data_IF_840221650698
#
_entry.id   IF_840221650698
#
_cell.length_a   1.000
_cell.length_b   1.000
_cell.length_c   1.000
_cell.angle_alpha   90.00
_cell.angle_beta   90.00
_cell.angle_gamma   90.00
#
_symmetry.space_group_name_H-M   'P 1'
#
loop_
_entity.id
_entity.type
_entity.pdbx_description
1 polymer ?
#
# COMPACT_ATOMS: atom_id res chain seq x y z
N UNK A 1 0.24 -25.41 -9.57
CA UNK A 1 1.14 -24.66 -9.94
C UNK A 1 0.47 -23.02 -10.66
N UNK A 2 0.58 -21.90 -9.78
CA UNK A 2 -0.19 -20.60 -9.97
C UNK A 2 0.99 -20.02 -11.16
N UNK A 3 0.58 -19.65 -12.34
CA UNK A 3 1.14 -18.59 -13.45
C UNK A 3 0.94 -17.63 -12.59
N UNK A 4 2.06 -16.86 -12.40
CA UNK A 4 2.57 -15.37 -11.85
C UNK A 4 2.11 -14.64 -13.55
N UNK A 5 0.30 -14.35 -13.91
CA UNK A 5 0.62 -13.52 -14.70
C UNK A 5 1.92 -12.29 -14.74
N UNK A 6 2.68 -11.87 -15.39
CA UNK A 6 3.19 -10.31 -15.18
C UNK A 6 2.30 -9.71 -15.69
N UNK A 7 1.52 -8.78 -14.98
CA UNK A 7 0.85 -7.80 -15.30
C UNK A 7 1.17 -6.63 -15.44
N UNK A 8 1.60 -5.79 -16.18
CA UNK A 8 2.39 -4.52 -16.29
C UNK A 8 1.32 -3.30 -15.83
N UNK A 9 2.36 -3.10 -14.30
CA UNK A 9 1.86 -2.30 -13.77
C UNK A 9 1.71 -0.63 -14.52
N UNK A 10 0.07 -0.29 -14.24
CA UNK A 10 0.40 1.08 -14.78
C UNK A 10 0.48 2.26 -13.89
N UNK A 11 1.29 3.01 -14.93
CA UNK A 11 2.56 3.87 -14.29
C UNK A 11 1.88 5.27 -14.31
N UNK A 12 2.19 5.89 -13.28
CA UNK A 12 1.56 7.34 -12.99
C UNK A 12 2.99 8.46 -12.74
N UNK A 13 2.81 9.77 -14.03
CA UNK A 13 3.93 10.49 -13.59
C UNK A 13 3.00 11.38 -12.74
N UNK A 14 3.63 11.92 -11.43
CA UNK A 14 3.09 13.14 -10.64
C UNK A 14 3.43 14.41 -11.23
N UNK A 15 4.83 14.41 -11.74
CA UNK A 15 5.02 15.33 -12.06
C UNK A 15 4.44 16.57 -13.96
N UNK A 16 3.54 15.52 -14.14
CA UNK A 16 2.33 16.27 -14.36
C UNK A 16 1.00 17.24 -14.29
N UNK A 17 1.02 16.36 -12.59
CA UNK A 17 -0.08 16.59 -11.86
C UNK A 17 -0.03 18.07 -11.37
N UNK A 18 -1.17 18.63 -10.90
CA UNK A 18 -1.02 19.83 -9.79
C UNK A 18 -0.70 19.10 -8.60
N UNK A 19 0.14 19.22 -7.33
CA UNK A 19 0.53 18.99 -6.00
C UNK A 19 -0.70 18.74 -5.56
N UNK A 20 -1.63 19.90 -5.43
CA UNK A 20 -3.00 19.93 -4.62
C UNK A 20 -3.71 18.29 -4.63
N UNK A 21 -3.46 17.69 -6.08
CA UNK A 21 -4.17 17.12 -6.76
C UNK A 21 -3.72 15.41 -6.58
N UNK A 22 -2.17 15.63 -6.17
CA UNK A 22 -1.47 14.54 -6.31
C UNK A 22 -1.97 13.34 -5.61
N UNK A 23 -2.33 13.81 -4.36
CA UNK A 23 -2.48 12.74 -3.09
C UNK A 23 -3.89 11.73 -3.39
N UNK A 24 -5.00 12.90 -3.60
CA UNK A 24 -6.45 12.65 -3.84
C UNK A 24 -6.18 11.69 -5.11
N UNK A 25 -5.52 11.68 -6.09
CA UNK A 25 -5.73 10.70 -7.44
C UNK A 25 -4.51 9.51 -7.06
N UNK A 26 -3.75 9.36 -6.63
CA UNK A 26 -2.62 8.54 -5.92
C UNK A 26 -4.07 7.12 -5.28
N UNK A 27 -4.25 7.88 -3.98
CA UNK A 27 -5.24 7.10 -3.43
C UNK A 27 -6.40 6.63 -3.81
N UNK A 28 -7.07 7.11 -5.10
CA UNK A 28 -8.02 6.77 -5.55
C UNK A 28 -8.02 5.84 -6.82
N UNK A 29 -6.41 5.70 -7.27
CA UNK A 29 -5.84 4.95 -8.36
C UNK A 29 -5.44 3.61 -7.53
N UNK A 30 -4.94 3.41 -6.66
CA UNK A 30 -4.31 2.81 -5.27
C UNK A 30 -5.79 1.71 -4.74
N UNK A 31 -7.41 2.58 -4.49
CA UNK A 31 -8.64 1.80 -3.95
C UNK A 31 -8.73 1.07 -4.87
N UNK A 32 -8.85 1.79 -6.59
CA UNK A 32 -9.73 0.94 -7.62
C UNK A 32 -8.48 0.00 -8.08
N UNK A 33 -7.35 -0.59 -7.59
CA UNK A 33 -6.59 -1.60 -7.82
C UNK A 33 -6.94 -2.88 -7.09
N UNK A 34 -7.06 -4.25 -8.08
CA UNK A 34 -7.39 -5.31 -7.57
C UNK A 34 -6.60 -6.03 -6.55
N UNK A 35 -6.77 -6.72 -5.38
CA UNK A 35 -6.01 -7.54 -5.16
C UNK A 35 -4.78 -7.94 -5.59
N UNK A 36 -3.49 -8.08 -5.02
CA UNK A 36 -2.43 -8.33 -6.60
C UNK A 36 -2.22 -7.90 -7.36
N UNK A 37 -2.60 -6.73 -7.49
CA UNK A 37 -1.99 -5.88 -8.59
C UNK A 37 -1.28 -4.56 -8.05
N UNK A 38 -0.58 -3.99 -9.29
CA UNK A 38 0.57 -2.72 -8.67
C UNK A 38 0.24 -1.99 -9.49
N UNK A 39 0.25 -0.56 -9.15
CA UNK A 39 1.05 0.59 -9.92
C UNK A 39 2.24 1.11 -9.54
N UNK A 40 2.80 1.58 -10.92
CA UNK A 40 4.01 3.04 -10.58
C UNK A 40 3.53 4.29 -10.12
N UNK A 41 4.32 5.08 -9.50
CA UNK A 41 4.32 6.28 -9.26
C UNK A 41 6.35 6.80 -9.96
N UNK A 42 6.16 7.94 -10.47
CA UNK A 42 7.03 8.23 -11.31
C UNK A 42 7.02 10.01 -10.76
N UNK A 43 8.38 10.12 -9.51
CA UNK A 43 8.02 11.37 -9.20
C UNK A 43 9.60 11.91 -9.35
N UNK A 44 9.34 13.78 -9.09
CA UNK A 44 11.01 14.66 -9.20
C UNK A 44 11.08 14.61 -7.88
N UNK A 45 10.86 14.06 -6.15
CA UNK A 45 11.58 13.69 -5.30
C UNK A 45 10.88 12.68 -4.77
N UNK A 46 12.19 12.17 -3.33
CA UNK A 46 11.47 10.94 -2.54
C UNK A 46 10.19 11.10 -2.26
N UNK A 47 9.24 10.15 -2.35
CA UNK A 47 7.89 9.76 -2.04
C UNK A 47 7.96 9.48 -1.11
N UNK A 48 9.03 9.52 -0.12
CA UNK A 48 8.36 9.31 1.23
C UNK A 48 7.71 9.79 2.24
N UNK A 49 7.38 10.92 2.28
CA UNK A 49 6.28 11.64 2.44
C UNK A 49 4.54 10.74 2.75
N UNK A 50 4.46 10.69 0.92
CA UNK A 50 3.57 9.94 0.77
C UNK A 50 3.10 8.52 1.30
N UNK A 51 4.74 7.48 1.22
CA UNK A 51 4.57 6.41 2.17
C UNK A 51 4.21 6.59 3.41
N UNK A 52 4.65 7.65 4.21
CA UNK A 52 3.56 7.29 5.62
C UNK A 52 2.17 7.78 5.45
N UNK A 53 1.76 8.68 4.89
CA UNK A 53 0.15 8.49 4.44
C UNK A 53 -0.28 6.78 4.45
N UNK A 54 0.18 6.26 3.50
CA UNK A 54 0.06 4.91 3.39
C UNK A 54 -0.11 4.03 4.55
N UNK A 55 1.04 4.10 5.16
CA UNK A 55 0.77 3.16 6.43
C UNK A 55 -0.21 3.84 7.14
N UNK A 56 -0.53 5.12 7.10
CA UNK A 56 -1.33 5.38 8.23
C UNK A 56 -2.71 5.07 7.52
N UNK A 57 -3.04 5.09 6.53
CA UNK A 57 -4.38 4.82 5.79
C UNK A 57 -4.49 3.27 5.28
N UNK A 58 -3.91 2.70 4.85
CA UNK A 58 -3.74 1.37 4.75
C UNK A 58 -2.56 0.80 5.07
N UNK A 59 -3.06 0.01 6.53
CA UNK A 59 -1.72 -0.41 7.12
C UNK A 59 -2.01 -2.40 6.45
N UNK A 60 -0.61 -2.87 6.33
CA UNK A 60 -0.85 -3.93 6.19
C UNK A 60 -1.76 -4.75 4.54
N UNK A 61 -1.94 -3.30 4.11
CA UNK A 61 -2.61 -3.52 2.58
C UNK A 61 -2.45 -2.86 1.44
N UNK A 62 -0.81 -2.62 1.60
CA UNK A 62 0.16 -2.60 0.72
C UNK A 62 1.60 -3.03 0.75
N UNK A 63 2.22 -2.90 -0.71
CA UNK A 63 3.54 -3.71 -0.47
C UNK A 63 4.30 -1.95 -1.09
N UNK A 64 5.26 -1.99 -1.19
CA UNK A 64 6.10 -0.39 -1.35
C UNK A 64 7.36 -0.66 -1.67
N UNK A 65 7.97 -1.16 -3.56
CA UNK A 65 8.94 -1.16 -3.82
C UNK A 65 9.73 -0.12 -4.27
N UNK A 66 10.76 0.42 -4.21
CA UNK A 66 11.24 1.18 -4.72
C UNK A 66 12.21 1.00 -5.68
N UNK A 67 11.78 1.71 -7.24
CA UNK A 67 12.64 0.91 -8.36
C UNK A 67 13.56 1.98 -8.96
N UNK A 68 13.18 3.18 -8.29
CA UNK A 68 14.53 4.29 -9.36
C UNK A 68 14.66 4.98 -7.68
N UNK A 69 16.02 5.35 -7.01
CA UNK A 69 16.22 6.60 -6.56
C UNK A 69 16.71 7.61 -7.32
N UNK A 70 16.30 8.84 -6.86
CA UNK A 70 17.24 10.29 -8.12
C UNK A 70 18.46 9.99 -7.97
N UNK A 71 19.19 11.28 -8.43
CA UNK A 71 18.16 12.43 -8.29
C UNK A 71 17.41 12.60 -9.33
N UNK A 72 17.65 12.16 -10.78
CA UNK A 72 16.88 12.48 -11.66
C UNK A 72 15.19 12.55 -11.82
N UNK A 73 15.22 10.91 -11.43
CA UNK A 73 13.59 10.41 -11.29
C UNK A 73 13.54 9.48 -10.09
N UNK A 74 12.77 9.64 -9.10
CA UNK A 74 12.06 8.95 -8.28
C UNK A 74 11.02 7.85 -9.12
N UNK A 75 11.24 6.62 -8.94
CA UNK A 75 9.59 5.64 -9.27
C UNK A 75 9.96 4.56 -8.12
N UNK A 76 8.32 4.75 -7.94
CA UNK A 76 7.81 3.70 -6.82
C UNK A 76 6.89 2.52 -7.21
N UNK A 77 7.01 1.46 -6.76
CA UNK A 77 5.43 0.18 -7.01
C UNK A 77 5.09 0.19 -5.81
N UNK A 78 3.77 0.48 -5.76
CA UNK A 78 2.73 0.01 -4.76
C UNK A 78 2.00 -1.07 -5.35
N UNK A 79 2.05 -2.18 -4.47
CA UNK A 79 1.30 -3.10 -4.82
C UNK A 79 0.17 -3.58 -3.79
N UNK A 80 -1.14 -3.39 -3.92
CA UNK A 80 -1.99 -3.39 -3.03
C UNK A 80 -2.23 -5.02 -2.80
N UNK A 81 -2.21 -5.74 -1.76
CA UNK A 81 -2.36 -6.91 -0.81
C UNK A 81 -3.74 -7.21 -0.56
N UNK A 82 -4.18 -7.85 -0.99
CA UNK A 82 -5.71 -8.45 -0.15
C UNK A 82 -5.43 -8.60 1.14
N UNK A 83 -6.06 -7.76 2.33
CA UNK A 83 -5.68 -8.25 3.64
C UNK A 83 -4.53 -9.25 4.05
N UNK A 84 -3.49 -9.26 4.12
CA UNK A 84 -2.79 -10.10 4.95
C UNK A 84 -3.34 -10.78 6.30
N UNK A 85 -4.19 -11.42 6.54
CA UNK A 85 -4.93 -11.52 8.15
C UNK A 85 -4.37 -12.08 8.40
N UNK A 86 -3.92 -11.03 9.55
CA UNK A 86 -3.59 -10.41 10.82
C UNK A 86 -3.70 -11.90 11.79
N UNK A 87 -2.94 -12.42 12.00
CA UNK A 87 -3.65 -13.55 13.06
C UNK A 87 -4.34 -13.41 13.89
N UNK A 88 -5.58 -14.05 13.80
CA UNK A 88 -6.79 -13.10 14.58
C UNK A 88 -6.45 -13.17 15.85
N UNK A 89 -6.63 -12.16 16.95
CA UNK A 89 -6.48 -12.26 18.09
C UNK A 89 -6.79 -13.15 18.95
N UNK A 90 -5.73 -13.64 19.42
CA UNK A 90 -5.43 -15.00 20.63
C UNK A 90 -5.85 -14.40 21.79
N UNK A 91 -6.88 -13.62 21.81
CA UNK A 91 -7.56 -13.70 23.04
C UNK A 91 -8.13 -14.58 24.36
N UNK A 92 -7.78 -15.36 23.95
CA UNK A 92 -8.36 -16.71 24.85
C UNK A 92 -8.37 -16.26 26.35
N UNK A 93 -9.69 -14.87 27.17
CA UNK A 93 -9.49 -14.60 28.49
C UNK A 93 -9.91 -16.11 29.01
N UNK A 94 -8.59 -17.06 29.05
CA UNK A 94 -9.02 -17.77 30.49
C UNK A 94 -8.89 -17.67 31.69
N UNK A 95 -9.34 -17.09 32.53
CA UNK A 95 -9.27 -16.94 33.97
C UNK A 95 -11.42 -17.12 34.58
N UNK A 96 -11.66 -17.95 35.15
CA UNK A 96 -10.96 -19.02 36.19
C UNK A 96 -11.32 -17.64 37.49
N UNK A 97 -12.62 -18.42 38.05
CA UNK A 97 -12.74 -18.76 39.11
C UNK A 97 -14.42 -18.03 40.06
N UNK A 98 -15.03 -19.09 40.98
CA UNK A 98 -16.12 -18.73 41.90
C UNK A 98 -17.60 -18.24 41.22
N UNK A 99 -18.38 -19.33 41.46
CA UNK A 99 -20.07 -19.13 41.58
C UNK A 99 -19.90 -18.74 43.39
N UNK A 100 -20.57 -17.76 43.42
CA UNK A 100 -21.22 -17.36 44.95
C UNK A 100 -22.31 -17.32 44.50
N UNK A 101 -23.53 -17.55 45.18
CA UNK A 101 -23.44 -17.79 46.54
C UNK A 101 -25.52 -17.82 46.93
#
# INVERSE_FOLDING_TARGET
MSTLATVTPTTIDLRTIAPRDRHAMVFGRFDALPAGQAMQLVNDHDPLPLRFQFDDRAPGQFEWAALESGPAVWRVQITRVGMKALPAAGGSCCSGGACCG
#
